data_IF_255480736212
#
_entry.id   IF_255480736212
#
_cell.length_a   1.000
_cell.length_b   1.000
_cell.length_c   1.000
_cell.angle_alpha   90.00
_cell.angle_beta   90.00
_cell.angle_gamma   90.00
#
_symmetry.space_group_name_H-M   'P 1'
#
loop_
_entity.id
_entity.type
_entity.pdbx_description
1 polymer ?
#
# COMPACT_ATOMS: atom_id res chain seq x y z
N UNK A 1 -3.97 -38.57 -21.05
CA UNK A 1 -4.92 -38.24 -19.48
C UNK A 1 -4.98 -37.00 -19.09
N UNK A 2 -6.11 -36.37 -19.14
CA UNK A 2 -6.72 -34.75 -19.29
C UNK A 2 -6.78 -34.88 -17.70
N UNK A 3 -6.12 -34.10 -17.10
CA UNK A 3 -6.69 -33.45 -15.86
C UNK A 3 -7.60 -32.39 -15.76
N UNK A 4 -8.47 -32.20 -16.17
CA UNK A 4 -9.56 -31.04 -15.58
C UNK A 4 -9.36 -30.14 -14.24
N UNK A 5 -8.45 -28.94 -13.97
CA UNK A 5 -8.65 -28.39 -12.63
C UNK A 5 -9.89 -27.56 -13.16
N UNK A 6 -11.13 -27.87 -11.81
CA UNK A 6 -11.89 -27.19 -11.90
C UNK A 6 -11.71 -26.23 -10.83
N UNK A 7 -12.09 -25.03 -10.65
CA UNK A 7 -11.92 -24.15 -9.97
C UNK A 7 -13.13 -23.91 -9.49
N UNK A 8 -13.54 -24.07 -7.78
CA UNK A 8 -14.50 -23.69 -7.44
C UNK A 8 -14.93 -22.75 -6.71
N UNK A 9 -15.70 -22.06 -7.73
CA UNK A 9 -15.97 -20.58 -7.10
C UNK A 9 -17.44 -20.59 -6.24
N UNK A 10 -17.02 -20.71 -4.44
CA UNK A 10 -17.89 -20.25 -3.57
C UNK A 10 -18.18 -19.29 -3.51
N UNK A 11 -19.38 -18.69 -3.63
CA UNK A 11 -20.18 -17.33 -3.63
C UNK A 11 -20.93 -17.75 -2.36
N UNK A 12 -20.30 -17.03 -0.98
CA UNK A 12 -20.87 -16.86 0.46
C UNK A 12 -21.75 -15.75 0.22
N UNK A 13 -23.00 -15.69 -0.24
CA UNK A 13 -23.53 -14.26 0.58
C UNK A 13 -24.10 -14.35 1.90
N UNK A 14 -23.21 -12.93 2.54
CA UNK A 14 -23.56 -12.99 3.59
C UNK A 14 -24.84 -11.78 3.89
N UNK A 15 -26.24 -12.12 4.43
CA UNK A 15 -27.06 -11.03 4.69
C UNK A 15 -26.34 -10.25 5.70
N UNK A 16 -26.11 -8.85 5.42
CA UNK A 16 -25.96 -7.57 6.31
C UNK A 16 -27.55 -7.17 6.69
N UNK A 17 -27.07 -7.55 8.23
CA UNK A 17 -28.51 -6.94 8.82
C UNK A 17 -27.95 -5.80 9.34
N UNK A 18 -28.48 -4.95 8.27
CA UNK A 18 -28.19 -3.21 8.85
C UNK A 18 -29.36 -2.87 10.06
N UNK A 19 -28.47 -2.42 11.23
CA UNK A 19 -28.80 -1.56 12.38
C UNK A 19 -28.80 -0.11 12.53
N UNK A 20 -30.15 -0.17 11.62
CA UNK A 20 -30.83 1.47 11.46
C UNK A 20 -31.08 1.93 12.94
N UNK A 21 -30.29 3.05 13.38
CA UNK A 21 -30.17 3.57 14.29
C UNK A 21 -31.18 5.29 13.52
N UNK A 22 -32.73 5.24 14.05
CA UNK A 22 -32.70 6.13 13.52
C UNK A 22 -32.72 7.86 14.56
N UNK A 23 -32.43 8.30 14.04
CA UNK A 23 -32.30 9.76 14.49
C UNK A 23 -34.10 10.18 14.15
N UNK A 24 -34.47 10.86 15.62
CA UNK A 24 -35.59 11.39 15.54
C UNK A 24 -35.49 13.13 15.87
N UNK A 25 -35.46 13.50 14.54
CA UNK A 25 -35.81 15.18 14.37
C UNK A 25 -36.89 15.41 14.84
N UNK A 26 -36.66 16.23 16.19
CA UNK A 26 -37.66 17.05 16.77
C UNK A 26 -37.75 18.69 15.96
N UNK A 27 -38.97 18.73 15.41
CA UNK A 27 -38.82 20.57 15.10
C UNK A 27 -38.78 21.18 16.26
N UNK A 28 -38.40 22.26 17.03
CA UNK A 28 -38.34 22.93 17.36
C UNK A 28 -38.75 24.49 16.38
N UNK A 29 -40.08 24.75 16.43
CA UNK A 29 -40.45 26.19 16.28
C UNK A 29 -40.90 26.42 17.34
N UNK A 30 -40.42 28.02 18.24
CA UNK A 30 -40.52 29.37 18.58
C UNK A 30 -40.19 29.99 18.05
N UNK A 31 -40.73 31.23 17.44
CA UNK A 31 -40.59 32.76 17.65
C UNK A 31 -40.35 33.30 19.33
N UNK A 32 -39.41 34.45 19.36
CA UNK A 32 -39.20 35.18 20.56
C UNK A 32 -38.13 36.25 19.76
N UNK A 33 -38.93 37.17 20.11
CA UNK A 33 -38.33 38.78 19.42
C UNK A 33 -37.47 39.22 19.77
N UNK A 34 -36.37 39.78 19.11
CA UNK A 34 -35.58 41.10 19.69
C UNK A 34 -34.66 40.92 20.65
N UNK A 35 -33.75 40.88 20.67
CA UNK A 35 -32.56 41.75 21.80
C UNK A 35 -31.46 41.46 20.58
N UNK A 36 -30.88 42.67 20.49
CA UNK A 36 -29.16 42.31 19.72
C UNK A 36 -28.72 42.67 20.78
N UNK A 37 -27.66 41.67 20.95
CA UNK A 37 -26.50 41.91 21.98
C UNK A 37 -25.38 43.02 21.34
N UNK A 38 -25.32 43.80 22.42
CA UNK A 38 -23.61 44.47 22.14
C UNK A 38 -22.94 43.70 21.84
N UNK A 39 -21.83 44.41 21.08
CA UNK A 39 -20.60 43.89 21.17
C UNK A 39 -20.07 42.64 20.27
N UNK A 40 -19.49 42.76 19.13
CA UNK A 40 -18.90 41.91 18.53
C UNK A 40 -17.95 41.11 18.96
N UNK A 41 -18.40 39.64 18.99
CA UNK A 41 -17.29 39.05 19.31
C UNK A 41 -16.68 38.17 18.09
N UNK A 42 -16.30 39.31 17.18
CA UNK A 42 -16.24 38.79 15.50
C UNK A 42 -14.65 38.97 15.78
N UNK A 43 -13.78 39.42 16.59
CA UNK A 43 -12.45 39.75 16.63
C UNK A 43 -11.18 38.94 17.60
N UNK A 44 -12.05 37.97 18.21
CA UNK A 44 -10.81 37.32 19.16
C UNK A 44 -10.78 35.83 18.44
N UNK A 45 -11.30 35.24 17.89
CA UNK A 45 -11.18 34.31 17.00
C UNK A 45 -10.12 34.40 16.01
N UNK A 46 -8.85 34.79 15.95
CA UNK A 46 -8.25 35.18 14.56
C UNK A 46 -6.57 34.96 15.25
N UNK A 47 -6.41 33.97 16.48
CA UNK A 47 -5.24 34.12 16.78
C UNK A 47 -5.07 32.75 17.23
N UNK A 48 -5.69 31.18 17.12
CA UNK A 48 -5.50 30.04 17.33
C UNK A 48 -5.03 29.69 15.94
N UNK A 49 -3.57 29.30 15.58
CA UNK A 49 -3.08 28.97 14.03
C UNK A 49 -3.53 27.53 14.40
N UNK A 50 -4.49 27.01 13.79
CA UNK A 50 -5.43 25.46 13.81
C UNK A 50 -3.83 24.75 13.18
N UNK A 51 -2.93 24.17 13.86
CA UNK A 51 -2.18 23.03 13.25
C UNK A 51 -2.96 22.16 12.95
N UNK A 52 -2.71 22.04 11.44
CA UNK A 52 -3.37 20.78 10.76
C UNK A 52 -2.68 19.82 11.12
N UNK A 53 -3.84 18.77 11.69
CA UNK A 53 -3.67 17.28 12.23
C UNK A 53 -2.51 17.04 11.30
N UNK A 54 -1.53 16.24 11.57
CA UNK A 54 -0.24 15.60 10.79
C UNK A 54 -0.77 13.84 10.85
N UNK A 55 -1.18 13.66 9.42
CA UNK A 55 -1.92 12.36 8.80
C UNK A 55 -0.87 11.87 8.68
N UNK A 56 -0.33 10.43 9.28
CA UNK A 56 0.39 9.73 8.01
C UNK A 56 -0.48 8.41 7.19
N UNK A 57 -0.47 8.50 6.49
CA UNK A 57 -1.12 7.16 5.36
C UNK A 57 -0.13 6.00 5.25
N UNK A 58 -0.63 4.91 5.63
CA UNK A 58 0.16 3.69 5.13
C UNK A 58 -0.45 2.38 4.54
N UNK A 59 -0.28 2.24 3.14
CA UNK A 59 -0.88 1.50 2.47
C UNK A 59 0.45 0.24 2.10
N UNK A 60 0.01 -0.82 2.79
CA UNK A 60 0.30 -2.25 2.93
C UNK A 60 -0.21 -3.25 1.96
N UNK A 61 1.00 -3.56 0.94
CA UNK A 61 0.54 -5.18 0.18
C UNK A 61 2.04 -5.68 0.44
N UNK A 62 1.38 -6.96 0.09
CA UNK A 62 2.64 -8.27 0.39
C UNK A 62 2.58 -9.54 -1.22
N UNK A 63 4.01 -9.53 -1.15
CA UNK A 63 4.08 -10.43 -2.52
C UNK A 63 4.68 -12.02 -1.50
N UNK A 64 4.01 -13.02 -2.29
CA UNK A 64 4.48 -14.77 -1.28
C UNK A 64 2.79 -14.74 -0.46
N UNK A 65 2.80 -16.01 0.43
CA UNK A 65 2.04 -16.28 1.32
C UNK A 65 2.92 -17.17 2.04
N UNK A 66 1.97 -17.62 3.21
CA UNK A 66 2.24 -18.24 4.86
C UNK A 66 2.56 -19.76 4.27
N UNK A 67 2.62 -20.18 2.93
CA UNK A 67 2.59 -21.54 2.61
C UNK A 67 4.01 -21.99 2.90
N UNK A 68 4.45 -23.63 2.70
CA UNK A 68 5.39 -24.26 2.66
C UNK A 68 6.23 -23.42 2.12
N UNK A 69 7.98 -23.65 1.76
CA UNK A 69 9.21 -23.00 0.82
C UNK A 69 8.93 -23.45 -0.70
N UNK A 70 8.71 -22.53 -1.85
CA UNK A 70 8.98 -22.79 -2.93
C UNK A 70 9.99 -22.55 -3.41
N UNK A 71 10.88 -23.19 -4.70
CA UNK A 71 11.71 -22.78 -5.39
C UNK A 71 11.94 -21.38 -6.06
N UNK A 72 10.68 -21.59 -6.68
CA UNK A 72 9.98 -20.07 -7.09
C UNK A 72 9.51 -19.11 -6.65
N UNK A 73 9.39 -19.32 -5.17
CA UNK A 73 8.41 -18.12 -4.37
C UNK A 73 9.65 -17.89 -2.95
N UNK A 74 11.03 -17.97 -2.83
CA UNK A 74 11.70 -17.92 -2.04
C UNK A 74 11.82 -17.28 -0.55
N UNK A 75 10.91 -16.01 -1.30
CA UNK A 75 10.44 -14.79 -0.35
C UNK A 75 9.13 -14.78 0.17
N UNK A 76 9.16 -14.44 1.00
CA UNK A 76 7.87 -12.76 1.53
C UNK A 76 7.85 -12.08 1.87
N UNK A 77 7.64 -10.80 1.59
CA UNK A 77 7.94 -9.51 1.16
C UNK A 77 6.39 -9.20 1.60
N UNK A 78 6.51 -7.82 2.54
CA UNK A 78 5.56 -7.00 3.30
C UNK A 78 6.34 -5.21 2.78
N UNK A 79 5.50 -4.51 1.92
CA UNK A 79 5.47 -3.47 1.83
C UNK A 79 5.22 -2.31 1.85
N UNK A 80 5.24 -1.03 2.80
CA UNK A 80 4.69 -0.17 3.78
C UNK A 80 5.25 1.04 2.29
N UNK A 81 3.85 1.90 1.84
CA UNK A 81 4.18 2.76 0.95
C UNK A 81 3.57 4.17 2.19
N UNK A 82 4.58 5.07 2.78
CA UNK A 82 4.73 6.15 3.62
C UNK A 82 4.21 7.48 3.32
N UNK A 83 2.97 8.24 3.30
CA UNK A 83 2.34 9.04 2.92
C UNK A 83 2.02 10.35 3.86
N UNK A 84 2.41 11.59 3.84
CA UNK A 84 1.98 12.49 4.45
C UNK A 84 0.58 12.69 3.51
N UNK A 85 -0.57 13.13 4.38
CA UNK A 85 -1.56 13.32 3.75
C UNK A 85 -1.85 15.16 4.02
N UNK A 86 -0.74 15.79 4.12
CA UNK A 86 -0.65 17.32 3.93
C UNK A 86 0.23 17.49 2.85
N UNK A 87 0.74 16.47 2.34
CA UNK A 87 0.97 16.60 0.93
C UNK A 87 0.04 16.18 -0.49
N UNK A 88 -0.45 17.45 -1.16
CA UNK A 88 -1.45 17.10 -1.96
C UNK A 88 -0.82 16.42 -3.17
N UNK A 89 -1.25 15.11 -3.31
CA UNK A 89 -1.11 14.40 -5.05
C UNK A 89 -2.09 14.34 -5.68
N UNK A 90 -3.17 14.65 -5.83
CA UNK A 90 -4.31 14.98 -6.64
C UNK A 90 -3.94 15.62 -7.87
N UNK A 91 -3.46 15.96 -8.05
CA UNK A 91 -2.76 16.35 -9.65
C UNK A 91 -1.67 15.15 -10.31
N UNK A 92 -1.33 14.57 -9.16
CA UNK A 92 -0.39 13.54 -10.08
C UNK A 92 -1.51 12.14 -10.45
N UNK A 93 -2.17 12.06 -9.88
CA UNK A 93 -3.34 11.30 -9.68
C UNK A 93 -4.50 11.42 -10.99
N UNK A 94 -4.68 12.84 -11.09
CA UNK A 94 -4.89 13.28 -12.45
C UNK A 94 -4.29 13.04 -13.83
N UNK A 95 -3.14 13.16 -13.32
CA UNK A 95 -2.39 13.04 -14.50
C UNK A 95 -2.04 11.30 -15.22
N UNK A 96 -1.50 10.95 -13.72
CA UNK A 96 -2.12 9.59 -13.95
C UNK A 96 -2.95 8.58 -14.48
N UNK A 97 -4.40 9.13 -14.35
CA UNK A 97 -5.47 8.59 -15.08
C UNK A 97 -5.65 8.86 -16.57
N UNK A 98 -5.13 9.82 -16.63
CA UNK A 98 -5.57 10.43 -18.11
C UNK A 98 -4.35 10.07 -19.34
N UNK A 99 -3.46 9.29 -18.14
CA UNK A 99 -2.44 8.59 -19.04
C UNK A 99 -2.68 7.23 -19.56
N UNK A 100 -3.09 6.68 -18.26
CA UNK A 100 -4.07 5.25 -18.63
C UNK A 100 -5.10 5.49 -19.82
N UNK A 101 -5.74 6.53 -19.18
CA UNK A 101 -7.10 6.34 -20.37
C UNK A 101 -6.41 6.54 -22.20
N UNK A 102 -5.21 7.13 -22.25
CA UNK A 102 -4.75 7.54 -23.32
C UNK A 102 -4.04 6.50 -23.99
N UNK A 103 -3.71 5.64 -23.04
CA UNK A 103 -3.05 4.07 -23.36
C UNK A 103 -4.56 2.95 -23.50
N UNK A 104 -5.44 3.40 -23.20
CA UNK A 104 -6.64 2.26 -23.91
C UNK A 104 -7.00 1.58 -22.08
N UNK A 105 -6.68 1.75 -20.97
CA UNK A 105 -6.69 1.41 -19.82
C UNK A 105 -7.66 2.20 -19.10
N UNK A 106 -8.47 2.78 -19.13
CA UNK A 106 -9.15 3.81 -17.87
C UNK A 106 -9.49 3.24 -16.87
N UNK A 107 -9.10 3.49 -15.81
CA UNK A 107 -10.04 2.93 -14.53
C UNK A 107 -9.22 1.54 -14.32
N UNK A 108 -8.19 1.77 -14.59
CA UNK A 108 -7.30 0.46 -14.80
C UNK A 108 -6.45 0.24 -13.55
N UNK A 109 -6.44 -1.15 -12.13
CA UNK A 109 -5.65 -0.92 -11.65
C UNK A 109 -4.11 -2.00 -12.22
N UNK A 110 -3.27 -1.43 -12.11
CA UNK A 110 -1.89 -2.09 -12.63
C UNK A 110 -1.47 -3.23 -11.62
N UNK A 111 -1.57 -4.32 -12.18
CA UNK A 111 -0.93 -5.31 -11.02
C UNK A 111 0.51 -5.18 -11.80
N UNK A 112 1.46 -5.30 -10.66
CA UNK A 112 3.10 -5.19 -11.46
C UNK A 112 3.96 -6.87 -11.74
N UNK A 113 3.53 -7.64 -10.70
CA UNK A 113 3.84 -8.82 -10.86
C UNK A 113 3.64 -9.46 -12.20
N UNK A 114 2.22 -9.93 -11.87
CA UNK A 114 1.27 -10.17 -13.53
C UNK A 114 1.59 -9.77 -14.46
N UNK A 115 2.10 -8.04 -14.84
CA UNK A 115 2.14 -7.63 -15.91
C UNK A 115 3.05 -7.65 -16.25
N UNK A 116 4.57 -7.95 -15.36
CA UNK A 116 6.26 -8.46 -16.00
C UNK A 116 5.68 -10.01 -16.65
N UNK A 117 5.18 -10.56 -15.52
CA UNK A 117 5.21 -12.47 -15.66
C UNK A 117 4.47 -12.51 -17.12
N UNK A 118 3.56 -11.52 -17.59
CA UNK A 118 3.03 -11.87 -18.28
C UNK A 118 1.14 -12.65 -17.99
N UNK A 119 0.90 -12.61 -17.18
CA UNK A 119 -0.37 -13.17 -16.79
C UNK A 119 -1.51 -12.70 -16.35
N UNK A 120 -2.91 -13.53 -16.19
CA UNK A 120 -3.80 -12.66 -16.28
C UNK A 120 -4.42 -12.05 -17.22
N UNK A 121 -4.77 -10.71 -16.60
CA UNK A 121 -5.44 -9.72 -18.00
C UNK A 121 -4.38 -9.33 -18.94
N UNK A 122 -3.57 -9.14 -18.22
CA UNK A 122 -1.82 -9.64 -19.49
C UNK A 122 -1.38 -10.65 -20.70
N UNK A 123 -2.17 -11.50 -20.28
CA UNK A 123 -1.96 -13.13 -20.85
C UNK A 123 -1.55 -12.81 -22.20
N UNK A 124 -2.34 -11.73 -23.22
CA UNK A 124 -2.29 -11.59 -24.46
C UNK A 124 -1.78 -10.30 -24.84
N UNK A 125 -1.18 -9.29 -24.34
CA UNK A 125 -0.45 -8.02 -24.60
C UNK A 125 1.02 -8.54 -24.53
N UNK A 126 1.43 -7.30 -25.74
CA UNK A 126 2.59 -7.73 -26.04
C UNK A 126 3.51 -6.73 -24.84
N UNK A 127 4.76 -7.14 -25.03
CA UNK A 127 5.81 -6.36 -24.26
C UNK A 127 5.75 -5.45 -24.39
N UNK A 128 6.07 -4.48 -25.33
CA UNK A 128 5.44 -3.19 -25.50
C UNK A 128 4.62 -2.21 -24.73
N UNK A 129 3.23 -2.85 -24.42
CA UNK A 129 2.11 -2.66 -24.05
C UNK A 129 2.59 -3.06 -22.88
N UNK A 130 2.47 -3.86 -21.99
CA UNK A 130 3.27 -4.22 -20.87
C UNK A 130 4.07 -2.86 -20.37
N UNK A 131 5.04 -2.47 -21.32
CA UNK A 131 6.46 -1.75 -20.74
C UNK A 131 5.93 -0.44 -20.45
N UNK A 132 4.71 -0.03 -21.60
CA UNK A 132 3.98 1.12 -21.65
C UNK A 132 3.25 1.47 -19.45
N UNK A 133 2.54 0.34 -19.84
CA UNK A 133 1.88 0.56 -18.49
C UNK A 133 2.58 0.46 -17.28
N UNK A 134 3.72 -0.46 -16.81
CA UNK A 134 4.72 -0.38 -16.72
C UNK A 134 5.38 1.06 -16.21
N UNK A 135 5.94 1.22 -16.96
CA UNK A 135 6.25 2.71 -17.48
C UNK A 135 5.39 3.78 -16.74
N UNK A 136 4.20 3.87 -16.70
CA UNK A 136 2.94 4.70 -16.53
C UNK A 136 3.10 4.95 -14.93
N UNK A 137 2.96 3.86 -14.05
CA UNK A 137 3.27 3.55 -12.86
C UNK A 137 4.77 3.74 -12.21
N UNK A 138 5.23 3.79 -13.05
CA UNK A 138 6.78 3.85 -12.68
C UNK A 138 7.41 5.16 -12.38
N UNK A 139 6.62 5.90 -13.41
CA UNK A 139 6.51 7.52 -13.52
C UNK A 139 5.54 7.75 -12.81
N UNK A 140 4.37 7.63 -12.73
CA UNK A 140 3.76 8.15 -11.47
C UNK A 140 4.27 8.15 -9.64
N UNK A 141 4.67 6.98 -9.97
CA UNK A 141 5.70 6.71 -8.40
C UNK A 141 7.06 7.85 -8.47
N UNK A 142 7.63 7.53 -9.02
CA UNK A 142 8.81 9.25 -8.95
C UNK A 142 8.48 10.44 -8.90
N UNK A 143 7.17 10.89 -9.24
CA UNK A 143 6.77 12.16 -9.43
C UNK A 143 6.15 12.31 -7.93
N UNK A 144 5.84 11.04 -6.85
CA UNK A 144 5.03 11.52 -5.50
C UNK A 144 6.51 11.37 -4.82
N UNK A 145 5.87 12.61 -3.73
CA UNK A 145 6.69 12.54 -2.53
C UNK A 145 6.51 11.64 -0.98
N UNK A 146 6.88 10.48 -0.95
CA UNK A 146 6.80 9.29 -0.38
C UNK A 146 7.82 8.57 0.07
N UNK A 147 7.75 7.86 1.69
CA UNK A 147 8.96 7.05 1.98
C UNK A 147 8.12 5.47 1.57
N UNK A 148 8.98 4.48 1.70
CA UNK A 148 8.48 2.90 2.12
C UNK A 148 9.59 2.47 2.84
N UNK A 149 8.87 1.44 3.47
CA UNK A 149 9.98 0.42 4.03
C UNK A 149 9.64 -1.22 3.34
N UNK A 150 10.65 -1.68 3.35
CA UNK A 150 9.88 -3.34 2.89
C UNK A 150 11.01 -4.47 3.79
N UNK A 151 9.69 -5.69 4.12
CA UNK A 151 10.28 -6.39 5.17
C UNK A 151 10.23 -7.89 4.06
N UNK A 152 11.58 -8.16 4.29
CA UNK A 152 11.93 -9.52 3.41
C UNK A 152 11.95 -10.51 4.29
N UNK A 153 11.78 -12.13 4.08
CA UNK A 153 11.46 -12.79 5.34
C UNK A 153 11.91 -14.21 3.92
N UNK A 154 12.76 -14.82 4.31
CA UNK A 154 13.38 -15.99 3.29
C UNK A 154 12.40 -17.11 4.01
N UNK A 155 12.13 -17.77 2.99
CA UNK A 155 11.13 -18.89 3.20
C UNK A 155 11.72 -20.07 3.70
N UNK A 156 12.34 -20.37 3.07
CA UNK A 156 13.82 -21.54 3.81
C UNK A 156 14.07 -21.57 5.17
N UNK A 157 13.97 -20.64 5.83
CA UNK A 157 14.12 -20.40 6.92
C UNK A 157 13.23 -20.60 8.04
N UNK A 158 11.91 -20.82 6.94
CA UNK A 158 10.48 -21.27 8.09
C UNK A 158 10.01 -22.44 7.63
N UNK A 159 9.93 -23.18 8.67
CA UNK A 159 9.52 -24.12 8.21
C UNK A 159 8.51 -24.43 8.84
N UNK A 160 7.59 -23.66 9.81
CA UNK A 160 6.58 -23.59 9.56
C UNK A 160 5.46 -22.35 9.79
N UNK A 161 4.23 -21.83 9.57
CA UNK A 161 3.46 -20.80 9.99
C UNK A 161 4.10 -20.57 11.04
N UNK A 162 4.45 -20.28 12.19
CA UNK A 162 4.39 -20.21 13.35
C UNK A 162 5.81 -19.58 12.86
N UNK A 163 6.48 -20.19 12.92
CA UNK A 163 8.24 -19.60 12.52
C UNK A 163 8.00 -18.19 11.69
N UNK A 164 6.85 -18.37 10.31
CA UNK A 164 7.02 -17.50 9.56
C UNK A 164 6.19 -16.05 10.01
N UNK A 165 5.37 -16.10 11.22
CA UNK A 165 4.48 -15.47 11.58
C UNK A 165 5.29 -14.30 13.04
N UNK A 166 6.46 -15.45 13.51
CA UNK A 166 7.28 -14.61 14.22
C UNK A 166 8.57 -13.81 13.77
N UNK A 167 8.96 -14.54 12.49
CA UNK A 167 9.69 -13.34 11.85
C UNK A 167 9.41 -12.30 11.61
N UNK A 168 8.06 -12.24 10.67
CA UNK A 168 7.26 -11.32 9.80
C UNK A 168 7.24 -10.29 11.17
N UNK A 169 6.31 -10.38 12.53
CA UNK A 169 6.47 -10.16 13.36
C UNK A 169 7.59 -9.13 13.87
N UNK A 170 8.83 -9.60 14.11
CA UNK A 170 9.58 -9.54 14.74
C UNK A 170 10.63 -7.85 13.80
N UNK A 171 10.58 -8.73 12.32
CA UNK A 171 10.39 -7.73 11.01
C UNK A 171 10.38 -6.55 11.07
N UNK A 172 8.78 -6.66 11.44
CA UNK A 172 7.79 -5.16 11.38
C UNK A 172 7.75 -4.45 12.73
N UNK A 173 8.32 -5.04 13.44
CA UNK A 173 8.75 -4.38 15.22
C UNK A 173 9.99 -3.59 14.98
N UNK A 174 11.07 -4.50 14.52
CA UNK A 174 12.03 -3.58 14.14
C UNK A 174 11.97 -2.72 13.51
N UNK A 175 11.19 -2.83 12.33
CA UNK A 175 11.24 -1.10 11.32
C UNK A 175 10.36 -0.27 12.04
N UNK A 176 9.49 -0.29 12.80
CA UNK A 176 9.01 0.57 13.64
C UNK A 176 10.07 1.21 14.79
N UNK A 177 10.24 0.23 15.32
CA UNK A 177 11.33 0.90 16.59
C UNK A 177 12.19 1.61 15.95
N UNK A 178 12.83 1.17 14.98
CA UNK A 178 14.44 1.87 14.07
C UNK A 178 13.48 3.10 13.48
N UNK A 179 12.38 3.25 13.45
CA UNK A 179 12.26 4.79 12.97
C UNK A 179 10.97 5.39 13.64
N UNK A 180 11.24 4.81 15.38
CA UNK A 180 9.99 6.13 16.42
C UNK A 180 10.32 6.76 15.87
N UNK A 181 10.84 7.95 16.16
CA UNK A 181 10.68 9.70 16.29
C UNK A 181 10.05 9.79 14.74
N UNK A 182 10.27 9.24 13.20
CA UNK A 182 9.89 9.49 12.38
C UNK A 182 7.98 8.95 12.64
N UNK A 183 7.58 8.24 13.18
CA UNK A 183 6.60 7.64 13.69
C UNK A 183 5.71 8.21 14.38
N UNK A 184 6.37 8.99 15.65
CA UNK A 184 5.83 9.70 16.82
C UNK A 184 5.60 11.21 16.34
N UNK A 185 5.92 11.68 14.69
CA UNK A 185 6.05 13.01 14.54
C UNK A 185 4.41 13.23 13.58
N UNK A 186 3.99 12.35 13.73
CA UNK A 186 2.60 12.48 13.40
C UNK A 186 1.56 12.02 14.17
N UNK A 187 0.42 12.79 14.27
CA UNK A 187 -0.48 13.16 15.64
C UNK A 187 -1.58 11.84 14.85
N UNK A 188 -1.48 10.91 14.28
CA UNK A 188 -2.24 10.13 13.53
C UNK A 188 -1.85 9.06 12.52
N UNK A 189 -1.82 7.84 12.83
CA UNK A 189 -1.40 7.00 11.44
C UNK A 189 -2.63 6.24 11.05
N UNK A 190 -3.01 5.95 9.69
CA UNK A 190 -3.88 5.42 9.06
C UNK A 190 -3.27 4.32 8.46
N UNK A 191 -3.30 2.62 8.80
CA UNK A 191 -3.05 1.91 8.02
C UNK A 191 -4.52 1.65 7.38
N UNK A 192 -3.93 1.17 5.99
CA UNK A 192 -4.77 0.91 4.95
C UNK A 192 -3.93 -0.32 4.24
N UNK A 193 -4.71 -1.84 4.49
CA UNK A 193 -4.64 -3.13 4.39
C UNK A 193 -6.10 -3.30 3.56
N UNK A 194 -5.71 -4.11 2.04
CA UNK A 194 -6.85 -4.76 1.77
C UNK A 194 -7.06 -5.91 2.42
N UNK A 195 -7.84 -7.00 1.31
CA UNK A 195 -8.35 -8.00 2.02
C UNK A 195 -7.55 -9.49 2.07
N UNK A 196 -6.08 -9.22 2.07
CA UNK A 196 -5.31 -9.96 1.85
C UNK A 196 -5.15 -11.08 2.61
N UNK A 197 -4.07 -11.73 3.42
CA UNK A 197 -3.39 -12.90 3.87
C UNK A 197 -4.27 -12.30 5.29
N UNK A 198 -4.86 -13.14 6.52
CA UNK A 198 -5.31 -13.21 7.90
C UNK A 198 -4.08 -12.83 8.79
N UNK A 199 -3.79 -14.06 8.58
CA UNK A 199 -2.12 -14.02 9.08
C UNK A 199 -1.72 -12.74 9.15
N UNK A 200 -1.12 -12.19 8.25
CA UNK A 200 -0.41 -10.76 7.82
C UNK A 200 -1.57 -9.55 8.79
N UNK A 201 -3.09 -9.82 8.27
CA UNK A 201 -4.00 -8.65 9.21
C UNK A 201 -3.73 -9.25 10.82
N UNK A 202 -3.38 -10.26 11.33
CA UNK A 202 -3.20 -10.40 12.61
C UNK A 202 -1.92 -9.47 13.57
N UNK A 203 -0.53 -9.82 12.48
CA UNK A 203 0.84 -9.25 12.62
C UNK A 203 0.68 -7.72 12.51
N UNK A 204 -0.23 -7.73 11.79
CA UNK A 204 -0.28 -5.56 11.84
C UNK A 204 -0.99 -5.21 12.58
N UNK A 205 -1.67 -5.86 13.36
CA UNK A 205 -2.47 -5.24 14.12
C UNK A 205 -2.58 -5.47 15.20
N UNK A 206 -1.42 -6.69 15.51
CA UNK A 206 -1.11 -6.69 17.13
C UNK A 206 0.17 -5.96 17.25
N UNK A 207 1.38 -6.21 16.00
CA UNK A 207 2.30 -5.06 16.31
C UNK A 207 2.20 -3.86 16.02
N UNK A 208 1.59 -3.09 15.30
CA UNK A 208 0.74 -1.81 15.34
C UNK A 208 0.51 -1.33 16.44
N UNK A 209 -0.54 -1.81 17.28
CA UNK A 209 -1.66 -1.14 18.21
C UNK A 209 -0.80 -1.57 19.79
N UNK A 210 0.54 -2.62 19.54
CA UNK A 210 1.46 -2.34 20.59
C UNK A 210 2.48 -1.53 20.31
N UNK A 211 2.60 -0.86 20.03
CA UNK A 211 3.34 0.00 19.56
C UNK A 211 3.61 1.40 20.06
N UNK A 212 2.14 1.79 19.09
CA UNK A 212 1.49 3.20 18.98
C UNK A 212 0.26 3.14 19.40
N UNK A 213 -0.22 4.33 20.62
CA UNK A 213 -1.92 4.25 20.58
C UNK A 213 -2.82 5.13 19.74
N UNK A 214 -1.83 6.03 18.26
CA UNK A 214 -2.63 6.70 17.50
C UNK A 214 -2.51 6.54 15.86
N UNK A 215 -3.31 4.80 16.45
CA UNK A 215 -3.26 4.13 14.90
C UNK A 215 -4.33 3.83 14.69
N UNK A 216 -5.19 4.03 13.41
CA UNK A 216 -6.39 3.57 13.21
C UNK A 216 -6.09 2.67 11.66
N UNK A 217 -6.76 1.19 12.03
CA UNK A 217 -6.97 0.36 10.65
C UNK A 217 -8.08 0.57 9.67
N UNK A 218 -7.71 1.02 8.05
CA UNK A 218 -8.97 0.83 7.51
C UNK A 218 -8.88 -0.55 6.50
N UNK A 219 -9.70 -0.72 6.85
CA UNK A 219 -10.00 -1.75 5.38
C UNK A 219 -10.78 -1.59 4.29
N UNK A 220 -9.68 -1.55 3.04
CA UNK A 220 -10.12 -0.72 1.85
C UNK A 220 -10.04 -1.78 0.97
N UNK A 221 -10.58 -1.19 -0.36
CA UNK A 221 -10.65 -2.32 -1.58
C UNK A 221 -9.20 -1.34 -2.44
N UNK A 222 -8.01 -2.23 -2.87
CA UNK A 222 -6.79 -1.89 -3.48
C UNK A 222 -7.26 -1.00 -4.59
N UNK A 223 -8.03 -1.09 -5.81
CA UNK A 223 -8.22 -0.62 -6.75
C UNK A 223 -9.19 1.20 -6.49
N UNK A 224 -9.58 1.25 -5.12
CA UNK A 224 -9.80 3.10 -4.96
C UNK A 224 -9.28 3.65 -4.57
N UNK A 225 -7.48 3.48 -4.22
CA UNK A 225 -6.43 3.67 -3.50
C UNK A 225 -5.30 3.80 -4.61
N UNK A 226 -4.78 4.85 -5.37
CA UNK A 226 -3.80 4.50 -6.76
C UNK A 226 -2.54 4.20 -5.73
N UNK A 227 -1.87 4.91 -4.48
CA UNK A 227 -1.14 4.26 -3.83
C UNK A 227 -0.45 2.82 -3.15
N UNK A 228 -1.68 2.23 -3.30
CA UNK A 228 -1.87 0.42 -2.89
C UNK A 228 -1.04 -0.02 -4.91
N UNK A 229 -1.22 0.44 -5.86
CA UNK A 229 -0.42 0.35 -6.78
C UNK A 229 0.87 0.34 -6.96
N UNK A 230 1.47 1.72 -5.87
CA UNK A 230 3.11 1.51 -5.78
C UNK A 230 3.69 0.56 -4.58
N UNK A 231 2.59 0.23 -3.89
CA UNK A 231 2.74 -0.38 -2.76
C UNK A 231 3.21 -2.11 -3.27
N UNK A 232 2.20 -2.44 -4.60
CA UNK A 232 2.56 -3.43 -5.09
C UNK A 232 3.60 -3.57 -6.60
N UNK A 233 4.15 -2.57 -6.44
CA UNK A 233 5.40 -2.02 -7.34
C UNK A 233 6.62 -1.98 -6.69
N UNK A 234 6.41 -1.53 -5.39
CA UNK A 234 7.66 -1.86 -4.57
C UNK A 234 8.01 -3.07 -4.00
N UNK A 235 6.91 -4.08 -3.77
CA UNK A 235 6.63 -5.53 -3.31
C UNK A 235 7.47 -6.21 -4.77
N UNK A 236 7.00 -5.91 -5.92
CA UNK A 236 7.28 -6.71 -7.05
C UNK A 236 9.16 -6.27 -7.44
N UNK A 237 9.08 -4.77 -7.01
CA UNK A 237 10.26 -4.42 -7.43
C UNK A 237 11.81 -5.17 -6.17
N UNK A 238 11.47 -5.11 -4.98
CA UNK A 238 12.26 -5.75 -3.84
C UNK A 238 12.65 -6.86 -4.50
N UNK A 239 11.31 -8.03 -4.23
CA UNK A 239 11.68 -9.09 -4.89
C UNK A 239 12.80 -9.48 -6.21
N UNK A 240 12.15 -8.48 -7.16
CA UNK A 240 13.14 -8.50 -8.47
C UNK A 240 14.73 -8.24 -7.91
N UNK A 241 15.30 -7.31 -7.10
CA UNK A 241 16.38 -6.94 -6.33
C UNK A 241 17.10 -8.38 -5.70
N UNK A 242 16.05 -9.03 -4.94
CA UNK A 242 16.90 -10.12 -4.52
C UNK A 242 17.17 -11.50 -5.44
N UNK A 243 16.29 -11.46 -6.56
CA UNK A 243 16.59 -12.05 -7.78
C UNK A 243 17.66 -11.77 -8.62
N UNK A 244 18.05 -10.69 -8.67
CA UNK A 244 19.13 -9.68 -9.38
C UNK A 244 20.10 -9.84 -8.68
N UNK A 245 20.58 -9.82 -7.57
CA UNK A 245 21.56 -10.60 -6.68
C UNK A 245 22.22 -12.03 -6.08
N UNK A 246 20.90 -12.89 -6.92
CA UNK A 246 21.18 -14.24 -7.37
C UNK A 246 21.07 -14.50 -8.63
N UNK A 247 21.76 -13.45 -9.49
CA UNK A 247 21.06 -14.29 -10.48
C UNK A 247 20.07 -15.15 -11.29
N UNK A 248 18.52 -14.88 -11.10
CA UNK A 248 17.94 -15.59 -10.78
C UNK A 248 16.72 -15.20 -11.63
N UNK A 249 16.73 -14.10 -12.32
CA UNK A 249 15.71 -13.73 -13.21
C UNK A 249 14.88 -14.82 -14.10
N UNK A 250 13.66 -15.31 -13.77
CA UNK A 250 12.87 -15.80 -14.96
C UNK A 250 13.19 -15.23 -16.41
N UNK A 251 12.62 -16.18 -17.37
CA UNK A 251 12.83 -16.12 -19.08
C UNK A 251 11.62 -14.27 -19.15
N UNK A 252 10.78 -14.68 -18.48
CA UNK A 252 9.61 -13.30 -18.59
C UNK A 252 10.25 -11.94 -18.50
N UNK A 253 11.13 -12.26 -16.76
CA UNK A 253 11.80 -11.05 -16.26
C UNK A 253 13.12 -10.81 -16.98
N UNK A 254 13.75 -11.46 -17.49
CA UNK A 254 14.57 -11.46 -18.01
C UNK A 254 14.27 -10.30 -19.87
N UNK A 255 13.15 -11.01 -20.46
CA UNK A 255 12.00 -10.58 -21.62
C UNK A 255 11.94 -8.82 -21.49
N UNK A 256 11.12 -8.91 -20.69
CA UNK A 256 10.73 -6.96 -19.93
C UNK A 256 11.84 -6.51 -19.68
N UNK A 257 12.59 -6.57 -18.96
CA UNK A 257 13.67 -5.77 -18.29
C UNK A 257 15.00 -6.03 -19.76
N UNK A 258 14.70 -6.46 -20.49
CA UNK A 258 16.36 -6.53 -21.68
C UNK A 258 17.46 -7.63 -20.68
N UNK A 259 17.81 -6.98 -19.46
CA UNK A 259 18.89 -7.75 -18.85
C UNK A 259 19.10 -7.19 -16.88
N UNK A 260 19.20 -7.55 -16.23
CA UNK A 260 19.55 -7.34 -14.62
C UNK A 260 20.25 -5.80 -14.28
N UNK A 261 20.94 -5.71 -15.37
CA UNK A 261 21.68 -4.51 -15.41
C UNK A 261 20.87 -3.18 -15.79
N UNK A 262 20.08 -3.37 -16.43
CA UNK A 262 19.42 -2.62 -17.05
C UNK A 262 18.33 -1.96 -16.40
N UNK A 263 17.47 -3.25 -15.15
CA UNK A 263 16.86 -3.13 -14.41
C UNK A 263 17.06 -2.72 -13.11
N UNK A 264 18.59 -2.73 -12.92
CA UNK A 264 18.98 -2.31 -11.47
C UNK A 264 19.38 -0.41 -12.12
N UNK A 265 19.96 -0.02 -13.11
CA UNK A 265 20.29 1.43 -13.41
C UNK A 265 19.17 1.92 -13.76
N UNK A 266 18.05 1.58 -14.61
CA UNK A 266 17.12 2.61 -14.82
C UNK A 266 15.78 2.31 -13.83
N UNK A 267 15.17 1.33 -13.08
CA UNK A 267 14.23 1.36 -12.57
C UNK A 267 14.46 1.38 -10.67
N UNK A 268 15.73 -0.10 -10.51
CA UNK A 268 15.95 0.15 -8.97
C UNK A 268 16.60 0.95 -8.06
N UNK A 269 17.69 1.56 -8.82
CA UNK A 269 18.24 2.76 -8.39
C UNK A 269 17.43 3.81 -7.73
N UNK A 270 16.30 4.12 -8.97
CA UNK A 270 15.02 5.02 -8.72
C UNK A 270 14.12 4.94 -7.52
N UNK A 271 13.78 3.96 -7.37
CA UNK A 271 13.37 3.27 -6.37
C UNK A 271 13.57 3.50 -4.89
N UNK A 272 14.94 2.82 -4.62
CA UNK A 272 15.57 3.02 -3.30
C UNK A 272 15.59 3.89 -2.91
N UNK A 273 15.72 5.49 -4.12
CA UNK A 273 15.73 6.77 -3.39
C UNK A 273 14.91 7.07 -2.29
N UNK A 274 13.43 6.65 -2.22
CA UNK A 274 12.42 6.49 -1.21
C UNK A 274 12.34 5.55 -0.17
N UNK A 275 13.47 4.90 0.07
CA UNK A 275 13.88 4.09 1.02
C UNK A 275 13.97 4.37 2.24
N UNK A 276 12.79 4.35 3.06
CA UNK A 276 13.08 4.75 4.60
C UNK A 276 14.25 4.39 5.51
N UNK A 277 15.48 5.05 5.50
CA UNK A 277 16.59 4.58 6.25
C UNK A 277 16.81 4.95 7.75
N UNK A 278 16.31 3.80 8.09
CA UNK A 278 16.80 4.28 9.65
C UNK A 278 17.61 5.72 10.07
N UNK A 279 17.09 6.03 10.81
CA UNK A 279 17.86 7.13 11.26
C UNK A 279 18.46 6.81 12.61
N UNK A 280 20.15 6.56 12.08
CA UNK A 280 20.72 6.09 13.39
C UNK A 280 20.45 7.52 13.89
N UNK A 281 20.46 7.39 15.13
CA UNK A 281 20.32 8.48 16.42
C UNK A 281 21.93 8.57 16.55
N UNK A 282 22.76 9.23 16.33
CA UNK A 282 24.11 9.84 16.47
C UNK A 282 24.01 10.23 18.10
#
# INVERSE_FOLDING_TARGET
>A
MTFLHISLIISIKYKSTVVDFGLVERPWSTERRGISPPFSYSKLLQKDGCMSEKILSVFIDESGDFGPYEIHAPYYLVSMILHNQNIDISENIKVFDSHLSNLGYPHHAIHTGPLIRRESVYSNDLVEERKRLFNALFNFARRLDFQYSCIKVKKSECPDVITMTSKVSKALADVLRNNEGFWNSFDKVIIYYGNGQIELTKILTSVFSTLYTHVEFRKVKPVDYKLFQIADLICTMELLAEKADTNSFSRSEMEFFDNIRDFQKNYLKHIKKNYCKAHSSE
#
